data_IF_717378188468
#
_entry.id   IF_717378188468
#
_cell.length_a   1.000
_cell.length_b   1.000
_cell.length_c   1.000
_cell.angle_alpha   90.00
_cell.angle_beta   90.00
_cell.angle_gamma   90.00
#
_symmetry.space_group_name_H-M   'P 1'
#
loop_
_entity.id
_entity.type
_entity.pdbx_description
1 polymer ?
#
# COMPACT_ATOMS: atom_id res chain seq x y z
N UNK A 1 -1.98 -13.66 2.59
CA UNK A 1 -3.04 -14.14 1.88
C UNK A 1 -3.12 -15.48 2.53
N UNK A 2 -2.92 -16.56 2.14
CA UNK A 2 -2.47 -18.41 2.00
C UNK A 2 -1.00 -18.52 2.93
N UNK A 3 0.26 -17.49 2.30
CA UNK A 3 1.60 -17.21 3.04
C UNK A 3 1.56 -16.83 4.41
N UNK A 4 0.51 -16.04 4.72
CA UNK A 4 0.23 -15.49 6.33
C UNK A 4 -0.01 -16.26 7.07
N UNK A 5 -1.12 -17.28 6.57
CA UNK A 5 -1.72 -18.39 7.36
C UNK A 5 -1.29 -19.43 7.91
N UNK A 6 0.41 -19.89 6.49
CA UNK A 6 0.88 -20.76 6.93
C UNK A 6 2.24 -20.73 7.64
N UNK A 7 2.72 -18.63 7.64
CA UNK A 7 3.46 -18.79 8.65
C UNK A 7 3.55 -18.36 10.08
N UNK A 8 1.24 -18.25 10.56
CA UNK A 8 1.30 -18.24 11.88
C UNK A 8 1.30 -19.67 12.28
N UNK A 9 1.49 -20.61 11.60
CA UNK A 9 1.31 -22.59 11.76
C UNK A 9 3.22 -22.56 12.22
N UNK A 10 4.47 -22.23 10.75
CA UNK A 10 5.52 -22.40 11.16
C UNK A 10 6.34 -21.48 11.91
N UNK A 11 5.85 -20.11 11.86
CA UNK A 11 6.52 -19.03 12.75
C UNK A 11 6.72 -17.92 12.26
N UNK A 12 6.25 -16.47 12.69
CA UNK A 12 6.51 -15.42 11.43
C UNK A 12 7.83 -15.58 11.88
N UNK A 13 8.60 -14.62 10.53
CA UNK A 13 10.36 -14.57 10.46
C UNK A 13 10.34 -13.05 9.68
N UNK A 14 11.15 -12.27 10.17
CA UNK A 14 11.47 -11.22 9.32
C UNK A 14 11.74 -10.91 7.60
N UNK A 15 12.40 -12.30 7.16
CA UNK A 15 12.51 -12.43 6.21
C UNK A 15 11.10 -12.42 5.57
N UNK A 16 10.40 -13.88 6.03
CA UNK A 16 9.18 -13.91 5.73
C UNK A 16 8.50 -12.38 5.24
N UNK A 17 8.03 -11.66 6.63
CA UNK A 17 7.50 -10.28 6.37
C UNK A 17 8.23 -9.15 5.59
N UNK A 18 9.26 -9.20 5.13
CA UNK A 18 10.22 -8.18 3.78
C UNK A 18 10.09 -8.80 2.55
N UNK A 19 9.36 -9.74 2.22
CA UNK A 19 9.43 -10.56 1.18
C UNK A 19 7.88 -10.48 0.61
N UNK A 20 7.12 -10.90 1.67
CA UNK A 20 5.62 -10.30 1.87
C UNK A 20 5.43 -9.40 0.85
N UNK A 21 5.89 -8.01 1.96
CA UNK A 21 5.59 -6.87 1.36
C UNK A 21 5.77 -6.38 -0.12
N UNK A 22 7.50 -6.40 -0.24
CA UNK A 22 8.13 -6.79 -1.47
C UNK A 22 7.55 -7.18 -2.35
N UNK A 23 6.86 -8.51 -2.28
CA UNK A 23 6.29 -9.17 -3.18
C UNK A 23 5.11 -8.54 -3.92
N UNK A 24 3.76 -8.04 -2.69
CA UNK A 24 3.02 -7.38 -2.89
C UNK A 24 3.41 -6.06 -3.46
N UNK A 25 3.60 -5.29 -3.61
CA UNK A 25 4.21 -4.11 -4.24
C UNK A 25 4.28 -4.13 -6.02
N UNK A 26 5.55 -5.41 -6.03
CA UNK A 26 5.83 -5.18 -7.41
C UNK A 26 5.00 -6.22 -8.12
N UNK A 27 4.09 -7.13 -7.64
CA UNK A 27 2.71 -7.84 -8.17
C UNK A 27 1.58 -6.39 -8.52
N UNK A 28 1.48 -5.32 -7.42
CA UNK A 28 0.51 -4.29 -7.29
C UNK A 28 0.59 -3.15 -8.26
N UNK A 29 2.16 -3.67 -9.25
CA UNK A 29 2.77 -2.56 -10.17
C UNK A 29 2.42 -3.45 -11.51
N UNK A 30 2.74 -4.81 -11.65
CA UNK A 30 2.47 -5.63 -12.45
C UNK A 30 1.69 -5.48 -13.03
N UNK A 31 0.04 -5.53 -12.73
CA UNK A 31 -1.23 -5.43 -13.39
C UNK A 31 -1.33 -4.17 -13.90
N UNK A 32 -1.19 -2.94 -13.84
CA UNK A 32 -1.91 -1.69 -14.52
C UNK A 32 -0.04 -1.89 -15.55
N UNK A 33 0.69 -1.70 -15.26
CA UNK A 33 1.77 -2.59 -16.16
C UNK A 33 1.55 -3.40 -17.21
N UNK A 34 0.84 -4.39 -17.21
CA UNK A 34 0.37 -5.70 -17.90
C UNK A 34 -0.09 -4.97 -19.17
N UNK A 35 -1.62 -4.07 -18.67
CA UNK A 35 -2.06 -3.14 -19.81
C UNK A 35 -1.56 -2.54 -20.39
N UNK A 36 -0.46 -1.26 -19.88
CA UNK A 36 -0.19 -0.60 -21.08
C UNK A 36 0.96 -1.49 -21.69
N UNK A 37 1.17 -2.66 -21.35
CA UNK A 37 2.17 -3.47 -22.37
C UNK A 37 1.46 -3.91 -23.37
N UNK A 38 0.25 -4.37 -22.87
CA UNK A 38 -0.91 -4.96 -24.30
C UNK A 38 -1.52 -4.34 -25.28
N UNK A 39 -1.83 -2.61 -24.21
CA UNK A 39 -2.12 -1.67 -25.25
C UNK A 39 -1.27 -0.28 -25.19
N UNK A 40 -0.07 -0.01 -25.26
CA UNK A 40 0.96 1.61 -25.08
C UNK A 40 -0.24 2.81 -25.69
N UNK A 41 -0.61 2.88 -27.03
CA UNK A 41 -1.48 3.71 -27.40
C UNK A 41 -2.64 3.98 -26.62
N UNK A 42 -3.56 3.16 -26.16
CA UNK A 42 -4.66 3.40 -25.05
C UNK A 42 -3.98 3.71 -23.69
N UNK A 43 -3.22 3.01 -23.22
CA UNK A 43 -3.25 2.62 -22.05
C UNK A 43 -1.93 3.30 -20.92
N UNK A 44 -0.80 3.61 -22.31
CA UNK A 44 0.64 4.03 -21.27
C UNK A 44 0.30 4.93 -19.79
N UNK A 45 -0.24 6.19 -20.60
CA UNK A 45 -0.79 7.62 -19.62
C UNK A 45 -1.41 7.10 -18.14
N UNK A 46 -2.71 6.46 -18.07
CA UNK A 46 -3.40 6.20 -17.27
C UNK A 46 -2.78 5.06 -16.36
N UNK A 47 -1.89 3.84 -16.97
CA UNK A 47 -1.17 2.96 -16.30
C UNK A 47 -0.21 3.56 -15.43
N UNK A 48 0.93 4.58 -16.17
CA UNK A 48 1.87 5.58 -15.55
C UNK A 48 1.21 6.10 -14.32
N UNK A 49 0.10 7.09 -14.80
CA UNK A 49 -0.27 7.77 -13.41
C UNK A 49 -0.31 6.39 -12.11
N UNK A 50 -1.42 5.73 -12.20
CA UNK A 50 -1.68 4.38 -11.58
C UNK A 50 -0.56 3.99 -10.84
N UNK A 51 0.38 3.50 -11.22
CA UNK A 51 1.92 3.23 -11.07
C UNK A 51 2.49 4.35 -10.16
N UNK A 52 2.17 5.34 -10.63
CA UNK A 52 3.19 6.63 -9.55
C UNK A 52 1.87 6.71 -8.42
N UNK A 53 0.54 6.66 -8.43
CA UNK A 53 -0.15 6.54 -7.41
C UNK A 53 0.19 5.55 -6.23
N UNK A 54 0.34 4.35 -7.20
CA UNK A 54 1.11 3.47 -6.00
C UNK A 54 2.48 3.23 -5.35
N UNK A 55 2.78 4.20 -5.86
CA UNK A 55 4.35 4.49 -5.20
C UNK A 55 4.45 5.83 -3.74
N UNK A 56 2.93 6.83 -4.46
CA UNK A 56 2.85 7.50 -3.16
C UNK A 56 2.08 6.41 -1.65
N UNK A 57 1.00 5.18 -2.33
CA UNK A 57 0.48 4.95 -0.93
C UNK A 57 1.82 3.94 -0.31
N UNK A 58 2.49 3.45 -1.07
CA UNK A 58 3.25 2.42 -0.74
C UNK A 58 4.32 3.08 0.28
N UNK A 59 5.36 4.25 -0.25
CA UNK A 59 5.78 5.04 0.15
C UNK A 59 5.55 6.00 1.26
N UNK A 60 4.51 6.63 1.69
CA UNK A 60 3.66 6.38 2.73
C UNK A 60 4.07 5.93 3.88
N UNK A 61 3.06 4.71 3.58
CA UNK A 61 2.92 3.55 4.50
C UNK A 61 4.63 3.26 5.29
N UNK A 62 5.38 3.05 3.99
CA UNK A 62 6.79 2.10 4.91
C UNK A 62 7.47 3.00 5.51
N UNK A 63 7.51 3.91 4.74
CA UNK A 63 8.07 5.16 5.75
C UNK A 63 7.59 5.63 6.93
N UNK A 64 6.31 5.57 7.49
CA UNK A 64 5.95 6.07 8.51
C UNK A 64 6.35 4.42 9.52
N UNK A 65 6.00 3.15 8.73
CA UNK A 65 5.72 2.23 9.39
C UNK A 65 7.26 2.31 10.16
N UNK A 66 8.32 2.36 9.21
CA UNK A 66 9.71 2.51 9.60
C UNK A 66 10.09 3.77 10.96
N UNK A 67 9.62 4.85 10.37
CA UNK A 67 9.70 5.80 11.86
C UNK A 67 9.25 5.37 13.07
N UNK A 68 7.53 4.65 12.94
CA UNK A 68 7.13 4.91 13.89
C UNK A 68 7.84 3.34 14.82
N UNK A 69 7.80 2.38 14.09
CA UNK A 69 8.79 1.50 14.48
C UNK A 69 10.14 1.69 15.45
N UNK A 70 10.90 2.91 14.76
CA UNK A 70 12.41 3.28 15.65
C UNK A 70 11.76 4.10 16.15
N UNK A 71 10.63 4.31 16.50
CA UNK A 71 10.18 5.35 17.98
C UNK A 71 9.25 4.37 18.84
N UNK A 72 9.41 3.33 19.21
CA UNK A 72 8.23 2.03 19.72
C UNK A 72 7.25 2.68 20.01
N UNK A 73 6.27 3.42 19.07
CA UNK A 73 5.03 4.32 19.14
C UNK A 73 3.89 3.16 19.16
N UNK A 74 3.95 2.44 20.32
CA UNK A 74 2.94 0.77 20.48
C UNK A 74 1.42 1.30 20.10
N UNK A 75 1.24 0.60 18.76
CA UNK A 75 -0.25 0.58 18.59
C UNK A 75 -1.02 -0.36 19.88
N UNK A 76 -1.83 0.29 20.03
CA UNK A 76 -2.97 0.13 21.10
C UNK A 76 -3.72 -1.33 20.80
N UNK A 77 -4.66 -1.35 19.47
CA UNK A 77 -5.11 -2.26 18.63
C UNK A 77 -4.33 -3.69 18.15
N UNK A 78 -3.44 -3.78 18.12
CA UNK A 78 -2.61 -4.96 17.30
C UNK A 78 -1.53 -5.26 17.56
N UNK A 79 -1.29 -5.71 18.78
CA UNK A 79 0.30 -6.20 19.55
C UNK A 79 0.71 -6.88 18.92
N UNK A 80 0.63 -7.55 18.04
CA UNK A 80 1.07 -8.87 17.13
C UNK A 80 1.52 -8.70 15.35
N UNK A 81 0.98 -7.41 14.70
CA UNK A 81 1.59 -7.11 13.87
C UNK A 81 2.67 -5.74 13.69
N UNK A 82 3.50 -6.52 12.77
CA UNK A 82 4.99 -5.49 12.55
C UNK A 82 4.71 -4.16 11.88
N UNK A 83 3.27 -4.13 11.68
CA UNK A 83 3.32 -2.54 10.51
C UNK A 83 2.08 -1.95 11.40
N UNK A 84 2.84 -1.20 11.66
CA UNK A 84 1.92 0.36 12.05
C UNK A 84 0.91 0.58 11.23
N UNK A 85 -0.46 0.29 11.11
CA UNK A 85 -1.34 0.34 10.39
C UNK A 85 -2.05 1.70 10.35
N UNK A 86 -1.10 2.47 9.49
CA UNK A 86 -2.42 3.52 8.39
C UNK A 86 -3.62 3.11 7.86
N UNK A 87 -4.41 3.66 8.53
CA UNK A 87 -6.16 2.68 7.01
C UNK A 87 -5.89 4.20 6.01
N UNK A 88 -6.36 3.53 5.43
CA UNK A 88 -6.66 4.53 4.04
C UNK A 88 -8.12 4.25 3.01
N UNK A 89 -8.44 5.20 1.89
CA UNK A 89 -9.61 4.74 0.96
C UNK A 89 -9.04 3.83 0.16
N UNK A 90 -7.65 3.00 -0.32
CA UNK A 90 -7.57 2.36 -1.17
C UNK A 90 -6.52 1.31 -0.36
N UNK A 91 -7.67 0.35 0.27
CA UNK A 91 -6.34 -0.86 0.98
C UNK A 91 -6.27 -2.22 -0.15
N UNK A 92 -6.66 -3.39 0.52
CA UNK A 92 -6.36 -4.59 -0.22
C UNK A 92 -7.32 -5.00 -0.97
N UNK A 93 -8.60 -4.86 -0.33
CA UNK A 93 -9.87 -4.99 -1.36
C UNK A 93 -10.27 -4.56 -1.85
N UNK A 94 -10.07 -2.89 -2.22
CA UNK A 94 -10.64 -1.80 -3.12
C UNK A 94 -9.41 -2.05 -4.10
N UNK A 95 -7.83 -2.06 -4.17
CA UNK A 95 -7.34 -2.66 -4.82
C UNK A 95 -7.47 -3.75 -5.34
N UNK A 96 -7.71 -5.18 -5.33
CA UNK A 96 -8.14 -6.31 -5.86
C UNK A 96 -9.14 -5.98 -6.64
N UNK A 97 -10.41 -5.26 -5.99
CA UNK A 97 -11.53 -5.07 -6.80
C UNK A 97 -11.16 -4.37 -8.21
N UNK A 98 -10.85 -3.45 -8.14
CA UNK A 98 -9.90 -2.76 -9.26
C UNK A 98 -9.46 -3.80 -10.40
N UNK A 99 -8.64 -4.50 -9.67
CA UNK A 99 -7.66 -5.47 -10.49
C UNK A 99 -8.83 -6.26 -11.30
N UNK A 100 -9.81 -7.06 -10.45
CA UNK A 100 -10.52 -7.57 -11.41
C UNK A 100 -11.67 -6.41 -12.35
N UNK A 101 -11.86 -5.47 -11.74
CA UNK A 101 -12.52 -4.44 -12.95
C UNK A 101 -11.39 -3.80 -14.15
N UNK A 102 -10.39 -3.75 -13.99
CA UNK A 102 -9.33 -3.74 -15.05
C UNK A 102 -9.61 -5.16 -16.50
N UNK A 103 -9.39 -6.76 -15.62
CA UNK A 103 -10.12 -7.89 -16.53
C UNK A 103 -11.47 -7.77 -16.88
N UNK A 104 -12.52 -7.46 -16.41
CA UNK A 104 -13.91 -7.42 -17.14
C UNK A 104 -13.84 -6.49 -18.23
N UNK A 105 -13.75 -4.89 -17.76
CA UNK A 105 -13.71 -3.63 -18.52
C UNK A 105 -12.28 -3.65 -19.22
N UNK A 106 -11.70 -4.26 -20.26
CA UNK A 106 -10.33 -3.54 -20.84
C UNK A 106 -10.31 -2.28 -21.29
N UNK A 107 -11.17 -2.64 -21.94
CA UNK A 107 -11.71 -1.22 -22.92
C UNK A 107 -11.97 0.16 -21.90
N UNK A 108 -11.98 0.00 -20.71
CA UNK A 108 -11.90 1.01 -19.53
C UNK A 108 -11.13 1.60 -18.71
N UNK A 109 -9.69 0.06 -19.29
CA UNK A 109 -8.85 0.71 -18.32
C UNK A 109 -8.29 1.85 -17.64
N UNK A 110 -8.42 2.69 -18.63
CA UNK A 110 -7.47 4.15 -18.57
C UNK A 110 -8.45 5.24 -17.62
N UNK A 111 -10.20 4.88 -17.54
CA UNK A 111 -10.79 5.41 -16.75
C UNK A 111 -11.03 4.61 -15.46
N UNK A 112 -10.95 3.56 -15.70
CA UNK A 112 -10.78 2.89 -13.94
C UNK A 112 -9.23 3.13 -13.55
N UNK A 113 -8.29 3.36 -14.23
CA UNK A 113 -7.02 4.13 -13.58
C UNK A 113 -6.83 5.30 -12.91
N UNK A 114 -7.26 6.37 -13.56
CA UNK A 114 -7.84 7.37 -13.23
C UNK A 114 -8.39 7.58 -12.09
N UNK A 115 -9.58 7.22 -11.70
CA UNK A 115 -10.46 7.39 -10.70
C UNK A 115 -9.83 6.43 -9.70
N UNK A 116 -9.18 5.30 -10.13
CA UNK A 116 -8.21 4.55 -8.54
C UNK A 116 -7.08 5.53 -8.13
N UNK A 117 -6.34 5.83 -9.08
CA UNK A 117 -4.85 6.32 -8.62
C UNK A 117 -5.49 8.03 -8.08
N UNK A 118 -6.75 8.66 -8.26
CA UNK A 118 -6.98 9.60 -7.42
C UNK A 118 -7.69 9.44 -6.76
N UNK A 119 -8.07 8.20 -5.76
CA UNK A 119 -8.11 7.67 -4.73
C UNK A 119 -7.01 7.08 -3.77
N UNK A 120 -6.33 6.79 -5.00
CA UNK A 120 -4.75 6.64 -4.17
C UNK A 120 -3.98 7.68 -3.42
N UNK A 121 -3.89 8.74 -4.43
CA UNK A 121 -3.43 10.52 -4.05
C UNK A 121 -4.24 10.75 -2.65
N UNK A 122 -5.80 10.58 -2.78
CA UNK A 122 -6.32 11.17 -1.83
C UNK A 122 -5.59 10.04 0.13
N UNK A 123 -5.18 8.57 -0.26
CA UNK A 123 -5.01 8.24 0.73
C UNK A 123 -3.41 9.01 1.19
N UNK A 124 -2.76 8.97 -0.52
CA UNK A 124 -1.38 9.35 0.42
C UNK A 124 -1.18 10.76 1.13
N UNK A 125 -1.87 11.80 0.71
CA UNK A 125 -2.27 13.13 1.26
C UNK A 125 -2.62 12.62 2.65
N UNK A 126 -3.75 11.93 2.99
CA UNK A 126 -3.78 11.28 4.26
C UNK A 126 -3.57 11.17 5.18
N UNK A 127 -1.88 10.02 4.31
CA UNK A 127 -1.25 9.51 5.38
C UNK A 127 0.52 10.30 5.55
N UNK A 128 0.49 11.04 4.85
CA UNK A 128 1.56 11.89 4.68
C UNK A 128 1.18 12.61 6.00
N UNK A 129 -0.08 13.70 5.78
CA UNK A 129 -0.49 14.60 6.88
C UNK A 129 -0.89 13.91 8.38
N UNK A 130 -1.24 13.11 8.56
CA UNK A 130 -1.38 12.32 9.96
C UNK A 130 -0.01 11.47 10.34
N UNK A 131 1.04 10.73 9.65
CA UNK A 131 1.81 10.58 9.61
C UNK A 131 2.88 11.59 10.08
N UNK A 132 3.13 12.14 9.18
CA UNK A 132 4.03 14.03 9.89
C UNK A 132 3.71 14.51 11.18
N UNK A 133 2.30 14.20 11.26
CA UNK A 133 1.70 15.06 12.28
C UNK A 133 2.05 14.19 13.79
N UNK A 134 1.76 12.78 13.47
CA UNK A 134 2.16 11.47 14.81
C UNK A 134 3.62 12.06 15.20
N UNK A 135 4.46 12.25 14.04
CA UNK A 135 5.85 12.52 14.16
C UNK A 135 6.59 13.18 14.80
N UNK A 136 5.90 14.28 14.67
CA UNK A 136 6.64 15.80 15.11
C UNK A 136 5.33 15.84 16.29
N UNK A 137 4.90 15.19 16.78
CA UNK A 137 4.64 15.34 18.85
C UNK A 137 5.32 14.24 19.16
N UNK A 138 6.73 14.53 20.21
CA UNK A 138 7.14 13.75 20.76
C UNK A 138 5.64 13.21 22.00
N UNK A 139 6.70 11.74 22.06
CA UNK A 139 5.26 11.01 22.81
C UNK A 139 6.22 11.16 24.07
N UNK A 140 5.34 11.79 25.00
CA UNK A 140 5.64 11.95 26.37
C UNK A 140 5.49 11.15 27.30
N UNK A 141 6.68 9.90 26.85
CA UNK A 141 6.20 8.60 27.71
C UNK A 141 7.17 8.05 27.93
N UNK A 142 8.21 8.56 28.26
CA UNK A 142 10.35 8.25 28.44
C UNK A 142 10.81 9.20 29.64
N UNK A 143 9.79 9.34 30.67
CA UNK A 143 9.43 9.94 32.35
C UNK A 143 8.82 8.87 33.36
N UNK A 144 9.20 8.44 33.35
CA UNK A 144 9.30 7.35 34.70
C UNK A 144 10.35 5.90 35.28
#
# INVERSE_FOLDING_TARGET
GLDGAVARIQGLTDAGGFLDISLDFLFYALIPFGFVLANPEANAVAGAFLIFSFIGTGSSFLSFAIMASKRDIINPSYPHKSLYYMGGLTEGTETIACFVLFCLFPNSFSLIAYLFGAACWLTTLTRLYSGYHTLRHPSSHQQE
#
